data_IF_799394157118
#
_entry.id   IF_799394157118
#
_cell.length_a   1.000
_cell.length_b   1.000
_cell.length_c   1.000
_cell.angle_alpha   90.00
_cell.angle_beta   90.00
_cell.angle_gamma   90.00
#
_symmetry.space_group_name_H-M   'P 1'
#
loop_
_entity.id
_entity.type
_entity.pdbx_description
1 polymer ?
#
# COMPACT_ATOMS: atom_id res chain seq x y z
N UNK A 1 -23.28 35.50 -9.56
CA UNK A 1 -23.13 34.78 -9.18
C UNK A 1 -22.29 33.67 -10.26
N UNK A 2 -20.83 33.87 -9.75
CA UNK A 2 -20.14 32.48 -10.57
C UNK A 2 -20.45 31.22 -9.72
N UNK A 3 -21.15 30.10 -10.23
CA UNK A 3 -20.47 28.40 -9.70
C UNK A 3 -19.27 28.35 -10.17
N UNK A 4 -19.02 28.38 -8.54
CA UNK A 4 -17.44 27.91 -8.67
C UNK A 4 -17.84 26.14 -8.90
N UNK A 5 -17.34 25.85 -10.70
CA UNK A 5 -17.38 24.46 -10.92
C UNK A 5 -15.80 23.80 -10.26
N UNK A 6 -16.10 23.76 -9.08
CA UNK A 6 -15.17 22.63 -8.62
C UNK A 6 -14.83 21.97 -9.83
N UNK A 7 -13.31 21.81 -10.11
CA UNK A 7 -12.72 21.70 -11.13
C UNK A 7 -12.35 19.96 -10.53
N UNK A 8 -13.28 19.08 -10.88
CA UNK A 8 -12.98 17.34 -10.78
C UNK A 8 -11.46 17.16 -11.31
N UNK A 9 -10.72 17.05 -10.38
CA UNK A 9 -9.37 16.67 -10.38
C UNK A 9 -9.46 15.29 -11.18
N UNK A 10 -8.99 14.63 -11.70
CA UNK A 10 -9.25 12.89 -12.32
C UNK A 10 -8.69 12.47 -10.42
N UNK A 11 -9.38 11.36 -10.38
CA UNK A 11 -9.44 11.10 -9.13
C UNK A 11 -7.78 10.22 -9.37
N UNK A 12 -7.00 10.26 -8.16
CA UNK A 12 -5.53 9.85 -8.16
C UNK A 12 -5.30 8.60 -7.40
N UNK A 13 -4.42 7.96 -6.96
CA UNK A 13 -3.97 7.07 -6.12
C UNK A 13 -2.60 7.91 -5.18
N UNK A 14 -2.57 8.08 -4.24
CA UNK A 14 -1.64 8.24 -3.24
C UNK A 14 -0.81 7.26 -2.40
N UNK A 15 0.18 7.28 -2.84
CA UNK A 15 1.00 6.09 -2.29
C UNK A 15 1.52 6.79 -0.31
N UNK A 16 1.70 5.35 0.06
CA UNK A 16 2.60 5.75 1.31
C UNK A 16 3.02 4.21 1.55
N UNK A 17 4.58 4.81 1.74
CA UNK A 17 5.60 3.14 1.95
C UNK A 17 4.81 3.19 4.18
N UNK A 18 3.99 2.19 4.38
CA UNK A 18 4.43 1.34 5.86
C UNK A 18 5.42 1.36 5.99
N UNK A 19 6.34 1.45 6.76
CA UNK A 19 7.39 0.71 7.71
C UNK A 19 7.57 0.68 8.97
N UNK A 20 7.32 -0.57 8.93
CA UNK A 20 7.87 -1.78 10.41
C UNK A 20 8.69 -2.71 9.71
N UNK A 21 9.84 -2.93 9.80
CA UNK A 21 10.78 -4.13 10.58
C UNK A 21 10.22 -4.83 12.06
N UNK A 22 10.24 -6.44 11.44
CA UNK A 22 10.14 -6.95 12.44
C UNK A 22 11.52 -7.22 13.64
N UNK A 23 11.69 -7.06 14.24
CA UNK A 23 12.90 -7.46 15.37
C UNK A 23 13.23 -8.96 15.56
N UNK A 24 11.96 -9.49 15.34
CA UNK A 24 12.11 -11.36 15.22
C UNK A 24 13.35 -11.66 13.82
N UNK A 25 13.22 -10.53 12.66
CA UNK A 25 14.26 -11.33 11.58
C UNK A 25 15.77 -9.76 11.36
N UNK A 26 16.29 -9.73 12.21
CA UNK A 26 16.87 -8.49 12.10
C UNK A 26 18.35 -8.74 11.33
N UNK A 27 18.16 -9.93 10.34
CA UNK A 27 19.44 -9.57 8.86
C UNK A 27 18.34 -9.24 7.73
N UNK A 28 17.02 -9.02 7.56
CA UNK A 28 16.23 -9.13 6.34
C UNK A 28 15.71 -7.57 6.41
N UNK A 29 16.03 -6.63 7.93
CA UNK A 29 15.59 -5.35 7.68
C UNK A 29 16.34 -4.41 6.74
N UNK A 30 18.00 -4.90 6.45
CA UNK A 30 18.47 -3.85 5.24
C UNK A 30 17.97 -3.98 4.12
N UNK A 31 17.33 -5.51 3.55
CA UNK A 31 16.91 -5.90 2.18
C UNK A 31 15.46 -5.16 2.30
N UNK A 32 14.47 -5.38 3.11
CA UNK A 32 13.34 -4.49 3.67
C UNK A 32 13.05 -3.22 3.22
N UNK A 33 14.58 -2.28 4.24
CA UNK A 33 14.30 -0.88 3.87
C UNK A 33 14.77 -0.51 3.01
N UNK A 34 15.81 -1.09 1.95
CA UNK A 34 16.19 -1.14 0.50
C UNK A 34 15.11 -1.15 -0.26
N UNK A 35 14.33 -2.29 -0.31
CA UNK A 35 12.76 -2.81 -1.11
C UNK A 35 12.23 -1.55 -1.21
N UNK A 36 11.50 -1.40 0.59
CA UNK A 36 10.18 -0.36 0.59
C UNK A 36 10.38 0.67 -0.01
N UNK A 37 11.91 1.43 0.25
CA UNK A 37 12.08 2.74 -0.49
C UNK A 37 12.25 3.03 -1.69
N UNK A 38 13.16 2.07 -2.08
CA UNK A 38 12.86 1.60 -3.75
C UNK A 38 11.66 1.72 -4.38
N UNK A 39 10.62 0.49 -3.83
CA UNK A 39 9.26 0.89 -4.34
C UNK A 39 8.60 1.74 -4.20
N UNK A 40 8.55 2.67 -2.48
CA UNK A 40 8.08 4.51 -2.78
C UNK A 40 8.43 5.22 -3.62
N UNK A 41 9.98 5.40 -4.40
CA UNK A 41 10.22 6.18 -5.03
C UNK A 41 10.18 5.79 -6.58
N UNK A 42 9.71 4.31 -6.83
CA UNK A 42 9.14 4.24 -8.47
C UNK A 42 7.45 4.13 -8.57
N UNK A 43 6.90 4.00 -7.31
CA UNK A 43 5.28 3.80 -7.02
C UNK A 43 4.89 5.31 -7.22
N UNK A 44 5.76 6.36 -6.97
CA UNK A 44 5.74 7.67 -6.08
C UNK A 44 5.66 8.55 -8.30
N UNK A 45 6.44 7.67 -8.65
CA UNK A 45 6.44 8.13 -10.40
C UNK A 45 5.59 7.63 -11.00
N UNK A 46 5.10 6.77 -10.89
CA UNK A 46 4.00 5.86 -11.47
C UNK A 46 2.69 6.82 -11.15
N UNK A 47 2.12 6.98 -10.08
CA UNK A 47 1.47 7.62 -9.36
C UNK A 47 1.19 9.33 -9.85
N UNK A 48 2.72 9.51 -10.20
CA UNK A 48 3.04 11.33 -10.31
C UNK A 48 2.99 11.72 -9.32
N UNK A 49 2.75 11.40 -7.99
CA UNK A 49 3.31 12.14 -6.82
C UNK A 49 4.63 12.97 -6.42
N UNK A 50 4.18 14.25 -5.70
CA UNK A 50 5.52 15.00 -6.19
C UNK A 50 6.27 14.86 -4.65
N UNK A 51 5.29 14.51 -3.42
CA UNK A 51 6.23 14.30 -2.53
C UNK A 51 5.90 12.04 -2.13
N UNK A 52 7.06 11.99 -1.13
CA UNK A 52 6.83 10.22 -0.68
C UNK A 52 6.90 10.49 0.88
N UNK A 53 5.37 10.00 1.22
CA UNK A 53 4.79 9.84 2.15
C UNK A 53 5.47 8.71 3.38
N UNK A 54 5.67 8.28 4.36
CA UNK A 54 5.74 7.19 4.73
C UNK A 54 4.97 7.33 6.24
N UNK A 55 4.73 6.36 6.46
CA UNK A 55 4.77 5.79 8.00
C UNK A 55 5.26 5.28 8.80
N UNK A 56 6.08 5.77 10.00
CA UNK A 56 6.87 5.19 10.47
C UNK A 56 6.62 5.79 12.25
N UNK A 57 6.39 5.30 12.90
CA UNK A 57 5.56 6.09 14.59
C UNK A 57 6.95 6.04 15.24
N UNK A 58 7.75 5.36 15.15
CA UNK A 58 9.06 4.72 16.03
C UNK A 58 10.58 6.08 14.88
N UNK A 59 11.12 6.55 15.92
CA UNK A 59 12.14 8.04 15.25
C UNK A 59 13.61 7.33 14.48
N UNK A 60 13.69 5.90 15.26
CA UNK A 60 14.84 5.33 14.96
C UNK A 60 14.17 4.98 12.93
N UNK A 61 13.48 4.18 13.16
CA UNK A 61 12.81 3.70 12.20
C UNK A 61 12.86 4.70 10.91
N UNK A 62 12.34 5.74 11.24
CA UNK A 62 11.90 7.39 10.32
C UNK A 62 13.31 7.46 10.00
N UNK A 63 14.15 7.62 10.79
CA UNK A 63 15.55 7.85 10.82
C UNK A 63 16.55 7.07 9.74
N UNK A 64 16.22 5.55 9.50
CA UNK A 64 16.52 4.55 8.71
C UNK A 64 15.89 4.70 7.16
N UNK A 65 14.82 5.01 7.26
CA UNK A 65 14.27 5.21 6.00
C UNK A 65 14.73 6.66 5.35
N UNK A 66 14.61 7.20 6.25
CA UNK A 66 15.29 8.85 5.54
C UNK A 66 16.94 8.67 5.06
N UNK A 67 18.08 8.16 5.72
CA UNK A 67 19.00 7.55 5.18
C UNK A 67 19.12 6.96 4.22
N UNK A 68 18.18 5.45 3.88
CA UNK A 68 18.35 4.87 2.53
C UNK A 68 17.61 5.79 1.49
N UNK A 69 16.92 6.45 1.68
CA UNK A 69 15.99 7.37 0.79
C UNK A 69 17.06 8.34 0.07
N UNK A 70 18.21 8.86 0.76
CA UNK A 70 19.11 9.69 0.48
C UNK A 70 20.01 9.24 -0.60
N UNK A 71 20.33 7.48 -0.62
CA UNK A 71 20.93 6.82 -1.36
C UNK A 71 20.27 6.89 -2.67
N UNK A 72 19.01 7.32 -2.85
CA UNK A 72 18.56 6.89 -4.76
C UNK A 72 18.59 8.24 -4.78
N UNK A 73 18.10 8.23 -6.30
CA UNK A 73 18.56 9.67 -7.00
C UNK A 73 17.17 9.70 -7.04
N UNK A 74 16.56 10.69 -6.49
CA UNK A 74 15.08 11.08 -5.73
C UNK A 74 15.19 12.53 -5.63
N UNK A 75 14.37 13.20 -5.60
CA UNK A 75 14.36 15.11 -5.08
C UNK A 75 12.94 14.92 -4.76
N UNK A 76 12.48 14.11 -4.46
CA UNK A 76 11.05 14.64 -3.97
C UNK A 76 11.27 14.63 -2.14
N UNK A 77 10.33 15.58 -1.73
CA UNK A 77 10.38 15.75 -0.05
C UNK A 77 10.18 14.31 -0.01
N UNK A 78 10.65 13.72 1.42
CA UNK A 78 10.25 12.37 1.95
C UNK A 78 9.49 12.77 3.71
N UNK A 79 8.28 12.81 3.63
CA UNK A 79 7.32 13.45 5.09
C UNK A 79 7.15 12.39 5.55
N UNK A 80 7.12 12.28 6.90
CA UNK A 80 6.87 11.18 7.73
C UNK A 80 5.22 11.79 8.65
N UNK A 81 4.43 11.01 7.97
CA UNK A 81 3.12 10.97 8.56
C UNK A 81 3.04 11.03 9.99
N UNK A 82 3.82 10.74 10.94
CA UNK A 82 3.72 10.08 12.50
C UNK A 82 4.69 11.40 12.98
N UNK A 83 5.64 12.32 12.58
CA UNK A 83 6.43 13.21 12.79
C UNK A 83 5.47 14.26 13.94
N UNK A 84 4.76 14.98 13.13
CA UNK A 84 3.98 16.11 13.45
C UNK A 84 2.44 16.40 12.63
N UNK A 85 1.22 17.01 13.76
CA UNK A 85 -0.03 17.07 13.02
C UNK A 85 -0.26 17.95 11.77
N UNK A 86 0.87 18.56 11.64
CA UNK A 86 0.89 19.57 9.98
C UNK A 86 1.16 18.39 9.08
N UNK A 87 1.99 17.34 9.36
CA UNK A 87 2.13 16.36 8.25
C UNK A 87 1.24 15.79 7.71
N UNK A 88 0.38 15.36 8.60
CA UNK A 88 -0.73 14.55 8.37
C UNK A 88 -2.08 15.98 8.06
N UNK A 89 -1.98 17.18 8.45
CA UNK A 89 -2.85 18.60 7.32
C UNK A 89 -2.22 18.39 6.40
N UNK A 90 -1.40 18.72 5.87
CA UNK A 90 -0.88 18.56 4.42
C UNK A 90 -1.14 17.26 3.70
N UNK A 91 -0.97 15.90 4.05
CA UNK A 91 -1.54 14.58 3.92
C UNK A 91 -3.08 15.03 3.26
N UNK A 92 -3.50 14.82 4.15
CA UNK A 92 -4.81 15.28 3.93
C UNK A 92 -5.59 16.46 2.71
N UNK A 93 -4.83 17.56 2.67
CA UNK A 93 -4.94 18.35 1.71
C UNK A 93 -4.56 17.94 0.19
N UNK A 94 -3.98 17.01 0.44
CA UNK A 94 -3.90 16.11 -0.95
C UNK A 94 -5.02 15.31 -1.44
N UNK A 95 -5.63 14.83 -0.76
CA UNK A 95 -7.32 13.80 -0.76
C UNK A 95 -7.63 14.65 -1.31
N UNK A 96 -8.77 13.87 -2.31
CA UNK A 96 -9.79 13.94 -2.14
C UNK A 96 -11.21 12.74 -2.28
N UNK A 97 -11.86 12.79 -1.90
CA UNK A 97 -13.13 12.22 -2.21
C UNK A 97 -13.49 11.03 -4.23
N UNK A 98 -13.53 9.83 -3.98
CA UNK A 98 -13.07 8.82 -4.44
C UNK A 98 -11.68 8.68 -5.20
N UNK A 99 -10.65 9.55 -4.78
CA UNK A 99 -9.40 9.21 -4.65
C UNK A 99 -8.96 6.91 -4.42
N UNK A 100 -7.94 7.06 -5.00
CA UNK A 100 -7.03 5.55 -3.84
C UNK A 100 -6.28 5.87 -3.19
N UNK A 101 -5.96 4.91 -2.05
CA UNK A 101 -4.95 5.30 -1.44
C UNK A 101 -3.79 3.88 -1.83
N UNK A 102 -2.66 3.91 -2.09
CA UNK A 102 -1.90 2.74 -2.07
C UNK A 102 -0.77 2.43 -0.71
N UNK A 103 -1.27 1.06 -0.23
CA UNK A 103 -0.10 1.15 0.97
C UNK A 103 1.33 0.09 0.24
N UNK A 104 2.54 0.33 0.51
CA UNK A 104 3.44 -0.30 0.16
C UNK A 104 4.13 -0.96 1.89
N UNK A 105 4.23 -2.24 1.97
CA UNK A 105 4.91 -2.89 2.89
C UNK A 105 5.03 -4.18 2.86
N UNK A 106 6.03 -4.66 4.03
CA UNK A 106 6.35 -6.24 3.75
C UNK A 106 5.05 -7.04 4.20
N UNK A 107 4.36 -8.18 3.54
CA UNK A 107 3.30 -8.49 4.13
C UNK A 107 3.67 -10.23 4.73
N UNK A 108 3.42 -10.41 5.19
CA UNK A 108 3.57 -12.14 6.06
C UNK A 108 2.15 -12.57 6.43
N UNK A 109 1.93 -13.80 4.87
CA UNK A 109 0.72 -13.75 4.32
C UNK A 109 0.58 -15.07 6.03
N UNK A 110 1.71 -15.82 6.52
CA UNK A 110 1.09 -16.47 7.53
C UNK A 110 1.08 -16.54 9.25
N UNK A 111 1.94 -14.93 9.07
CA UNK A 111 1.17 -14.24 10.30
C UNK A 111 0.15 -13.36 10.10
N UNK A 112 -0.24 -13.38 8.89
CA UNK A 112 -1.66 -11.86 8.65
C UNK A 112 -1.02 -10.49 9.03
N UNK A 113 0.53 -10.52 8.77
CA UNK A 113 0.82 -9.24 9.18
C UNK A 113 1.70 -8.31 7.63
N UNK A 114 1.06 -6.61 8.26
CA UNK A 114 1.78 -6.17 6.82
C UNK A 114 2.25 -5.20 7.51
N UNK A 115 3.99 -4.80 7.10
CA UNK A 115 4.88 -4.00 7.80
C UNK A 115 4.95 -4.84 9.37
N UNK A 116 4.52 -5.80 9.96
CA UNK A 116 4.52 -6.34 11.12
C UNK A 116 3.17 -6.13 11.98
N UNK A 117 2.03 -5.55 11.21
CA UNK A 117 0.87 -5.21 12.05
C UNK A 117 -0.55 -5.81 11.31
N UNK A 118 -1.48 -6.38 12.19
CA UNK A 118 -2.40 -7.23 12.20
C UNK A 118 -3.43 -6.25 11.23
N UNK A 119 -4.68 -6.73 10.70
CA UNK A 119 -5.80 -5.86 10.59
C UNK A 119 -5.82 -4.77 11.10
N UNK A 120 -6.37 -5.10 12.64
CA UNK A 120 -7.21 -3.94 13.24
C UNK A 120 -6.35 -2.97 13.73
N UNK A 121 -4.99 -3.08 13.99
CA UNK A 121 -3.98 -1.90 13.83
C UNK A 121 -3.71 -1.33 12.58
N UNK A 122 -4.28 -2.14 11.45
CA UNK A 122 -3.57 -1.09 10.05
C UNK A 122 -5.31 -0.24 10.32
N UNK A 123 -6.48 -1.03 10.72
CA UNK A 123 -7.77 0.10 10.48
C UNK A 123 -7.57 1.04 11.24
N UNK A 124 -7.20 1.13 12.81
CA UNK A 124 -6.57 2.43 13.41
C UNK A 124 -5.77 3.18 12.96
N UNK A 125 -4.67 2.82 12.29
CA UNK A 125 -3.78 3.49 11.66
C UNK A 125 -4.86 4.42 10.82
N UNK A 126 -5.47 3.71 9.62
CA UNK A 126 -5.96 4.31 8.48
C UNK A 126 -7.30 5.21 9.24
N UNK A 127 -7.36 4.86 10.21
CA UNK A 127 -9.40 5.71 10.47
C UNK A 127 -8.96 6.76 11.47
N UNK A 128 -7.88 6.34 12.36
CA UNK A 128 -7.68 7.54 13.52
C UNK A 128 -6.33 8.37 12.89
N UNK A 129 -5.07 7.92 13.05
CA UNK A 129 -3.93 8.64 12.67
C UNK A 129 -3.91 8.90 11.56
N UNK A 130 -4.31 8.57 10.46
CA UNK A 130 -4.72 9.22 8.90
C UNK A 130 -5.82 9.86 8.58
N UNK A 131 -6.68 10.08 9.56
CA UNK A 131 -8.31 10.64 9.55
C UNK A 131 -8.78 10.83 8.69
N UNK A 132 -8.91 9.44 8.11
CA UNK A 132 -9.26 9.13 6.69
C UNK A 132 -11.06 8.43 6.88
N UNK A 133 -11.45 8.45 8.24
CA UNK A 133 -13.32 7.84 8.27
C UNK A 133 -14.14 8.70 7.39
N UNK A 134 -14.03 9.38 6.51
CA UNK A 134 -15.27 10.05 5.77
C UNK A 134 -14.30 10.94 4.57
N UNK A 135 -13.50 10.49 4.31
CA UNK A 135 -12.83 10.67 2.93
C UNK A 135 -13.57 9.82 1.87
N UNK A 136 -14.53 8.92 1.80
CA UNK A 136 -14.98 9.04 0.67
C UNK A 136 -14.24 7.91 -0.50
N UNK A 137 -12.60 7.37 -0.33
CA UNK A 137 -11.78 7.06 -0.59
C UNK A 137 -12.59 5.87 -1.40
N UNK A 138 -12.17 5.37 -3.03
CA UNK A 138 -12.51 4.39 -3.71
C UNK A 138 -11.70 2.79 -3.94
N UNK A 139 -10.28 3.19 -3.83
CA UNK A 139 -9.78 1.67 -3.57
C UNK A 139 -8.60 2.06 -2.29
N UNK A 140 -8.40 0.97 -1.50
CA UNK A 140 -7.44 0.80 -0.47
C UNK A 140 -6.46 -0.29 -1.19
N UNK A 141 -5.52 -0.21 -1.82
CA UNK A 141 -5.00 -0.58 -2.79
C UNK A 141 -3.33 -1.43 -1.36
N UNK A 142 -3.38 -2.57 -1.32
CA UNK A 142 -2.75 -3.13 -0.05
C UNK A 142 -1.57 -4.22 -1.06
N UNK A 143 -0.73 -3.06 -1.36
CA UNK A 143 0.44 -3.87 -2.47
C UNK A 143 1.77 -4.13 -1.31
N UNK A 144 1.17 -5.48 -0.71
CA UNK A 144 2.30 -6.27 -0.19
C UNK A 144 2.10 -7.77 -0.90
N UNK A 145 3.29 -8.85 -1.08
CA UNK A 145 3.23 -9.36 -1.46
C UNK A 145 2.51 -10.97 -0.73
N UNK A 146 1.40 -11.98 -1.58
CA UNK A 146 0.64 -12.63 -1.13
C UNK A 146 -0.35 -12.26 -0.01
N UNK A 147 -0.40 -10.91 0.06
CA UNK A 147 -1.93 -11.09 1.37
C UNK A 147 -3.03 -11.08 0.89
N UNK A 148 -3.65 -11.59 -0.68
CA UNK A 148 -4.44 -11.98 -1.18
C UNK A 148 -4.92 -13.38 -0.61
N UNK A 149 -3.82 -14.39 -0.47
CA UNK A 149 -4.13 -15.48 0.52
C UNK A 149 -4.50 -15.52 1.73
N UNK A 150 -4.19 -14.25 2.72
CA UNK A 150 -5.01 -14.15 3.92
C UNK A 150 -6.13 -13.53 4.10
N UNK A 151 -7.00 -14.73 4.10
CA UNK A 151 -8.76 -14.79 4.04
C UNK A 151 -8.91 -13.47 5.32
N UNK A 152 -8.54 -14.06 6.64
CA UNK A 152 -8.78 -13.26 7.47
C UNK A 152 -8.81 -11.77 7.97
N UNK A 153 -7.44 -12.04 7.10
CA UNK A 153 -7.47 -10.16 6.91
C UNK A 153 -8.19 -9.16 6.19
N UNK A 154 -8.11 -9.94 4.92
CA UNK A 154 -8.95 -9.31 3.98
C UNK A 154 -10.30 -9.07 4.63
N UNK A 155 -11.00 -10.15 5.32
CA UNK A 155 -12.33 -9.76 6.01
C UNK A 155 -12.63 -8.84 6.66
N UNK A 156 -11.60 -8.70 7.96
CA UNK A 156 -11.69 -7.67 8.66
C UNK A 156 -11.30 -6.21 8.52
N UNK A 157 -10.53 -6.25 7.44
CA UNK A 157 -10.46 -4.90 6.48
C UNK A 157 -11.41 -3.95 5.63
N UNK A 158 -12.09 -5.53 5.15
CA UNK A 158 -13.40 -5.28 4.22
C UNK A 158 -14.55 -4.56 5.48
N UNK A 159 -14.91 -4.99 6.64
CA UNK A 159 -15.59 -4.84 7.80
C UNK A 159 -15.10 -3.49 8.39
N UNK A 160 -14.10 -3.46 8.49
CA UNK A 160 -13.37 -2.03 9.40
C UNK A 160 -13.60 -0.96 8.57
N UNK A 161 -13.12 -1.04 7.14
CA UNK A 161 -12.74 0.47 6.39
C UNK A 161 -13.59 0.70 5.25
N UNK A 162 -15.38 0.03 5.60
CA UNK A 162 -16.27 0.64 4.82
C UNK A 162 -16.85 1.59 4.72
N UNK A 163 -16.49 2.65 5.70
CA UNK A 163 -16.69 4.03 5.82
C UNK A 163 -15.92 4.89 4.99
N UNK A 164 -14.25 4.47 5.33
CA UNK A 164 -13.32 5.32 4.63
C UNK A 164 -12.89 4.80 2.88
N UNK A 165 -13.46 3.48 2.68
CA UNK A 165 -12.93 3.03 1.16
C UNK A 165 -14.09 2.41 0.87
N UNK A 166 -14.84 2.10 -0.61
CA UNK A 166 -15.49 1.20 -1.00
C UNK A 166 -14.95 0.22 -1.63
N UNK A 167 -13.41 -0.27 -1.68
CA UNK A 167 -12.61 -1.43 -2.45
C UNK A 167 -11.71 -1.60 -1.26
N UNK A 168 -11.64 -2.77 -0.96
CA UNK A 168 -10.29 -3.43 -0.89
C UNK A 168 -9.32 -4.28 -2.05
N UNK A 169 -8.22 -3.92 -2.73
CA UNK A 169 -7.62 -4.78 -3.03
C UNK A 169 -6.27 -5.76 -2.64
N UNK A 170 -6.11 -6.89 -2.83
CA UNK A 170 -4.57 -7.23 -2.61
C UNK A 170 -4.30 -8.39 -3.48
N UNK A 171 -2.87 -8.70 -3.67
CA UNK A 171 -2.39 -9.40 -4.39
C UNK A 171 -2.07 -11.13 -3.88
N UNK A 172 -2.46 -12.19 -4.76
CA UNK A 172 -1.92 -13.51 -4.30
C UNK A 172 -0.49 -13.59 -4.71
N UNK A 173 0.45 -13.11 -5.61
CA UNK A 173 1.81 -13.35 -6.09
C UNK A 173 2.78 -12.81 -5.15
N UNK A 174 4.12 -12.47 -6.15
CA UNK A 174 4.77 -11.57 -5.43
C UNK A 174 4.75 -10.77 -6.27
N UNK A 175 4.94 -8.83 -5.44
CA UNK A 175 4.77 -8.15 -6.56
C UNK A 175 6.25 -7.46 -6.71
N UNK A 176 7.18 -7.18 -7.98
CA UNK A 176 8.09 -6.23 -8.09
C UNK A 176 7.73 -5.03 -9.08
N UNK A 177 8.87 -4.16 -8.42
CA UNK A 177 9.05 -2.92 -8.91
C UNK A 177 9.97 -2.35 -9.61
N UNK A 178 10.49 -1.97 -10.52
CA UNK A 178 11.48 -1.75 -11.35
C UNK A 178 11.32 -0.58 -12.65
N UNK A 179 12.36 -0.07 -13.53
CA UNK A 179 12.75 0.89 -14.16
C UNK A 179 13.03 0.46 -15.57
N UNK A 180 12.24 0.83 -16.27
CA UNK A 180 12.72 0.06 -17.97
C UNK A 180 13.93 0.86 -18.71
N UNK A 181 14.60 -0.05 -19.51
CA UNK A 181 15.60 0.73 -20.44
C UNK A 181 15.61 2.07 -20.35
N UNK A 182 14.12 2.03 -20.98
CA UNK A 182 13.68 3.88 -21.42
C UNK A 182 13.20 4.29 -20.07
N UNK A 183 13.76 4.41 -19.08
CA UNK A 183 13.45 4.84 -17.73
C UNK A 183 11.86 4.97 -17.47
N UNK A 184 10.94 4.50 -17.85
CA UNK A 184 9.73 4.18 -17.61
C UNK A 184 9.34 3.02 -16.50
N UNK A 185 8.89 3.52 -15.21
CA UNK A 185 8.71 3.01 -13.90
C UNK A 185 7.80 2.18 -14.40
N UNK A 186 7.73 0.89 -14.10
CA UNK A 186 6.58 -0.24 -13.85
C UNK A 186 6.69 -1.32 -12.49
N UNK A 187 5.18 -1.81 -12.54
CA UNK A 187 4.84 -2.75 -11.43
C UNK A 187 4.80 -4.05 -12.44
N UNK A 188 5.49 -5.38 -11.78
CA UNK A 188 5.18 -6.99 -12.44
C UNK A 188 4.93 -7.54 -10.99
N UNK A 189 4.35 -8.71 -11.68
CA UNK A 189 4.21 -10.13 -10.07
C UNK A 189 4.77 -11.20 -10.66
N UNK A 190 5.89 -12.30 -9.82
CA UNK A 190 6.23 -12.96 -10.40
C UNK A 190 5.56 -14.23 -10.88
N UNK A 191 6.00 -14.86 -11.69
CA UNK A 191 4.94 -16.08 -12.23
C UNK A 191 5.71 -17.24 -11.34
N UNK A 192 5.03 -17.43 -10.25
CA UNK A 192 5.46 -18.92 -9.53
C UNK A 192 5.77 -20.27 -10.80
N UNK A 193 6.81 -20.62 -11.21
CA UNK A 193 7.37 -21.49 -11.72
C UNK A 193 6.83 -22.90 -10.93
N UNK A 194 5.77 -23.67 -10.89
CA UNK A 194 5.47 -25.10 -10.46
C UNK A 194 6.93 -26.09 -10.94
N UNK A 195 7.37 -25.92 -11.89
CA UNK A 195 8.88 -26.68 -12.66
C UNK A 195 10.16 -26.75 -11.73
N UNK A 196 10.65 -27.24 -11.06
CA UNK A 196 12.05 -27.11 -10.39
C UNK A 196 12.96 -27.79 -12.09
N UNK A 197 12.86 -26.34 -12.88
CA UNK A 197 13.96 -26.02 -13.81
C UNK A 197 14.72 -25.18 -13.45
N UNK A 198 15.68 -25.25 -12.70
CA UNK A 198 16.97 -23.90 -12.02
C UNK A 198 17.30 -23.54 -13.17
N UNK A 199 16.50 -23.36 -14.43
CA UNK A 199 17.64 -22.72 -15.90
C UNK A 199 16.26 -21.68 -16.07
N UNK A 200 16.88 -20.34 -15.70
CA UNK A 200 16.87 -19.29 -16.63
C UNK A 200 15.46 -18.49 -16.91
N UNK A 201 15.63 -17.22 -15.94
CA UNK A 201 14.53 -15.85 -15.84
C UNK A 201 13.31 -16.44 -14.72
N UNK A 202 13.16 -15.30 -14.11
CA UNK A 202 11.79 -15.02 -12.96
C UNK A 202 11.10 -14.67 -14.82
N UNK A 203 9.85 -15.41 -14.70
CA UNK A 203 8.40 -14.96 -15.79
C UNK A 203 7.75 -14.14 -15.13
N UNK A 204 7.32 -12.97 -15.35
CA UNK A 204 6.93 -11.99 -15.15
C UNK A 204 5.75 -11.54 -15.24
N UNK A 205 4.06 -11.34 -14.48
CA UNK A 205 3.11 -11.00 -15.30
C UNK A 205 2.77 -9.13 -15.18
N UNK A 206 2.22 -8.84 -16.38
CA UNK A 206 2.21 -7.43 -16.66
C UNK A 206 0.58 -7.18 -15.61
N UNK A 207 0.16 -6.25 -15.56
CA UNK A 207 -0.75 -5.31 -15.18
C UNK A 207 -2.48 -5.92 -16.21
N UNK A 208 -2.33 -6.06 -16.85
CA UNK A 208 -3.27 -6.69 -17.96
C UNK A 208 -3.45 -8.10 -17.87
N UNK A 209 -2.70 -8.93 -17.17
CA UNK A 209 -2.43 -10.46 -16.78
C UNK A 209 -3.53 -10.62 -15.34
N UNK A 210 -3.58 -9.31 -14.52
CA UNK A 210 -4.21 -9.64 -13.20
C UNK A 210 -5.15 -10.12 -13.06
N UNK A 211 -6.04 -10.17 -13.48
CA UNK A 211 -7.70 -10.60 -13.42
C UNK A 211 -8.07 -11.77 -14.28
N UNK A 212 -7.38 -11.85 -15.01
CA UNK A 212 -7.33 -13.50 -16.10
C UNK A 212 -6.50 -14.43 -15.53
N UNK A 213 -5.68 -13.94 -14.62
CA UNK A 213 -4.57 -15.34 -13.13
C UNK A 213 -4.92 -15.05 -12.39
N UNK A 214 -5.88 -13.99 -11.43
CA UNK A 214 -6.30 -14.05 -10.13
C UNK A 214 -5.41 -13.86 -9.20
N UNK A 215 -4.67 -13.06 -10.30
CA UNK A 215 -3.45 -12.16 -8.95
C UNK A 215 -3.44 -11.11 -8.51
N UNK A 216 -4.68 -10.04 -8.69
CA UNK A 216 -5.79 -9.23 -7.87
C UNK A 216 -7.26 -9.82 -7.45
N UNK A 217 -7.02 -9.41 -6.59
CA UNK A 217 -8.23 -9.58 -5.32
C UNK A 217 -8.99 -8.09 -5.47
N UNK A 218 -9.88 -7.84 -5.66
CA UNK A 218 -10.97 -6.44 -5.54
C UNK A 218 -12.28 -7.41 -4.69
N UNK A 219 -12.37 -6.39 -3.62
CA UNK A 219 -13.24 -6.74 -2.24
C UNK A 219 -14.54 -5.34 -2.49
N UNK A 220 -15.50 -5.67 -2.57
CA UNK A 220 -16.19 -4.39 -2.40
C UNK A 220 -16.38 -4.45 -0.67
N UNK A 221 -16.34 -3.33 0.30
CA UNK A 221 -16.83 -3.03 1.52
C UNK A 221 -18.08 -3.17 1.77
N UNK A 222 -19.25 -3.00 0.67
CA UNK A 222 -20.18 -2.97 0.85
C UNK A 222 -20.58 -4.25 0.70
N UNK A 223 -19.98 -5.45 0.27
CA UNK A 223 -20.21 -6.97 0.21
C UNK A 223 -20.49 -7.73 1.81
N UNK A 224 -20.60 -6.79 2.75
CA UNK A 224 -20.78 -7.27 4.38
C UNK A 224 -22.22 -8.22 4.07
N UNK A 225 -22.54 -9.30 4.28
CA UNK A 225 -23.31 -9.96 4.24
C UNK A 225 -24.01 -9.63 5.70
N UNK A 226 -24.95 -9.23 5.96
CA UNK A 226 -25.43 -8.78 7.66
C UNK A 226 -25.73 -10.52 8.43
N UNK A 227 -25.34 -11.56 7.74
CA UNK A 227 -25.52 -12.75 8.49
C UNK A 227 -24.58 -13.13 9.29
N UNK A 228 -23.00 -12.60 9.07
CA UNK A 228 -21.36 -12.28 10.13
C UNK A 228 -21.93 -11.25 11.53
N UNK A 229 -22.76 -10.16 11.22
CA UNK A 229 -23.15 -9.22 11.95
C UNK A 229 -23.74 -10.12 13.17
N UNK A 230 -24.51 -11.13 13.12
CA UNK A 230 -25.12 -11.03 14.05
C UNK A 230 -24.74 -12.99 14.76
N UNK A 231 -23.83 -13.44 14.52
CA UNK A 231 -23.05 -13.91 15.27
C UNK A 231 -21.86 -13.87 16.58
N UNK A 232 -21.78 -11.84 16.53
CA UNK A 232 -20.93 -11.99 17.68
C UNK A 232 -21.90 -10.97 18.99
N UNK A 233 -22.88 -11.04 18.62
CA UNK A 233 -23.92 -10.87 20.21
C UNK A 233 -24.41 -11.39 20.75
#
# INVERSE_FOLDING_TARGET
MAKFFKTKGLNKTHVIIFYAYSDEYPHQVKHELSAGVEAGVILSKIFHQQEIFIYAPDKEKACLVAQEYKKHPCEKPLINLCDNENNIVYFLSKIQEGDSLLINGQGDPEAELIAGRDAESLIEILLEDLELSDKGLKNLDVDSCRMGLSFNYRQKLIAGLSTAFNCIITYTMLCSWGMSETNQPYRQWIKLNDNNRAEDADDFYSTDDLETYGIRIKESTASINPLLAEQQG
#
